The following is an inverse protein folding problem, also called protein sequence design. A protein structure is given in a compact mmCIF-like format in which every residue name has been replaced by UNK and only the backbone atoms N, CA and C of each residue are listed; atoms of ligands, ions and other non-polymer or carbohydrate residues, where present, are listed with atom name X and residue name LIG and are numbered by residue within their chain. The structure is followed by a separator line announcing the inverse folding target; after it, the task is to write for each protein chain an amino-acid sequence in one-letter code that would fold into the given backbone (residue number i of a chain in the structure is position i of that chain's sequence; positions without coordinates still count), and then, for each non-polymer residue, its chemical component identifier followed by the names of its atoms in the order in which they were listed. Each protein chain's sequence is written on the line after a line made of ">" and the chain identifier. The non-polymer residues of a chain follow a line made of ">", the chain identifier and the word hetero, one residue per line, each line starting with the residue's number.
data_IF_924910191041
#
_entry.id   IF_924910191041
#
_cell.length_a   1.000
_cell.length_b   1.000
_cell.length_c   1.000
_cell.angle_alpha   90.00
_cell.angle_beta   90.00
_cell.angle_gamma   90.00
#
_symmetry.space_group_name_H-M   'P 1'
#
loop_
_entity.id
_entity.type
_entity.pdbx_description
1 polymer ?
#
# COMPACT_ATOMS: atom_id res chain seq x y z
N UNK A 1 -33.38 34.94 -8.24
CA UNK A 1 -32.13 34.53 -8.50
C UNK A 1 -31.24 34.20 -7.11
N UNK A 2 -31.47 33.63 -6.12
CA UNK A 2 -30.76 33.74 -4.76
C UNK A 2 -29.80 33.66 -5.20
N UNK A 3 -28.68 34.34 -4.64
CA UNK A 3 -27.05 34.10 -4.28
C UNK A 3 -26.91 33.09 -3.54
N UNK A 4 -25.78 32.21 -3.81
CA UNK A 4 -25.59 31.28 -2.93
C UNK A 4 -24.95 31.82 -1.50
N UNK A 5 -25.62 31.43 -0.48
CA UNK A 5 -25.38 31.83 0.82
C UNK A 5 -23.78 31.88 1.13
N UNK A 6 -23.33 32.36 1.96
CA UNK A 6 -21.89 32.30 2.39
C UNK A 6 -21.55 31.06 3.20
N UNK A 7 -22.75 30.03 3.71
CA UNK A 7 -22.58 28.71 4.14
C UNK A 7 -22.78 27.94 3.06
N UNK A 8 -22.87 27.89 2.20
CA UNK A 8 -22.85 26.66 0.77
C UNK A 8 -21.16 26.93 -0.11
N UNK A 9 -20.27 28.23 0.23
CA UNK A 9 -19.68 28.68 -0.21
C UNK A 9 -18.43 28.54 0.75
N UNK A 10 -18.52 27.80 2.35
CA UNK A 10 -17.99 27.36 3.00
C UNK A 10 -17.89 26.00 3.11
N UNK A 11 -18.93 25.76 2.54
CA UNK A 11 -19.55 24.22 2.63
C UNK A 11 -18.84 23.72 1.91
N UNK A 12 -18.52 24.30 0.78
CA UNK A 12 -17.64 23.75 -0.81
C UNK A 12 -16.41 23.87 -0.76
N UNK A 13 -16.05 24.74 0.48
CA UNK A 13 -14.30 25.13 0.64
C UNK A 13 -13.76 23.90 1.74
N UNK A 14 -14.89 23.60 2.69
CA UNK A 14 -14.74 21.86 3.29
C UNK A 14 -14.79 20.88 2.73
N UNK A 15 -15.42 20.98 1.49
CA UNK A 15 -15.17 19.95 0.68
C UNK A 15 -13.84 19.47 0.56
N UNK A 16 -13.36 18.42 0.97
CA UNK A 16 -11.84 17.42 0.86
C UNK A 16 -10.70 17.00 -0.19
N UNK A 17 -10.25 18.63 -0.51
CA UNK A 17 -9.26 18.57 -0.93
C UNK A 17 -8.10 17.56 -0.92
N UNK A 18 -7.64 17.38 0.27
CA UNK A 18 -6.79 16.33 0.90
C UNK A 18 -6.82 14.97 0.09
N UNK A 19 -8.49 14.52 0.45
CA UNK A 19 -8.84 13.31 -0.04
C UNK A 19 -8.67 12.98 -1.49
N UNK A 20 -8.24 13.69 -2.45
CA UNK A 20 -7.78 13.56 -3.94
C UNK A 20 -6.10 13.82 -4.23
N UNK A 21 -6.16 14.15 -3.15
CA UNK A 21 -4.63 14.52 -3.51
C UNK A 21 -3.96 13.58 -2.87
N UNK A 22 -4.33 12.82 -1.62
CA UNK A 22 -3.65 11.16 -0.86
C UNK A 22 -4.20 10.40 -2.00
N UNK A 23 -5.14 10.41 -2.52
CA UNK A 23 -5.55 9.09 -3.44
C UNK A 23 -4.58 9.77 -4.61
N UNK A 24 -4.15 10.53 -4.98
CA UNK A 24 -3.30 10.48 -6.69
C UNK A 24 -2.22 10.08 -6.17
N UNK A 25 -1.79 10.27 -4.55
CA UNK A 25 0.01 10.00 -4.64
C UNK A 25 -0.10 8.53 -4.19
N UNK A 26 -0.87 7.71 -3.27
CA UNK A 26 -1.12 6.60 -3.80
C UNK A 26 -1.37 6.00 -5.07
N UNK A 27 -1.77 6.18 -5.94
CA UNK A 27 -1.73 5.62 -6.96
C UNK A 27 -0.19 5.46 -7.68
N UNK A 28 0.15 6.50 -7.58
CA UNK A 28 1.88 6.26 -7.79
C UNK A 28 2.79 5.20 -7.13
N UNK A 29 2.73 5.05 -5.42
CA UNK A 29 3.26 4.17 -4.47
C UNK A 29 2.62 3.30 -4.81
N UNK A 30 1.34 2.43 -5.06
CA UNK A 30 0.92 1.36 -4.99
C UNK A 30 1.70 0.34 -5.56
N UNK A 31 1.81 0.93 -7.15
CA UNK A 31 2.37 -0.03 -8.09
C UNK A 31 3.68 -0.19 -7.75
N UNK A 32 4.83 0.73 -7.15
CA UNK A 32 5.96 0.55 -6.12
C UNK A 32 6.24 -0.42 -5.14
N UNK A 33 5.33 -0.11 -4.28
CA UNK A 33 5.13 -0.99 -3.14
C UNK A 33 5.21 -2.48 -3.83
N UNK A 34 4.12 -2.74 -4.71
CA UNK A 34 3.82 -4.11 -6.10
C UNK A 34 5.32 -4.64 -6.62
N UNK A 35 5.68 -3.79 -6.82
CA UNK A 35 7.07 -3.79 -7.80
C UNK A 35 8.25 -4.49 -6.78
N UNK A 36 8.23 -3.98 -5.41
CA UNK A 36 9.57 -3.83 -4.23
C UNK A 36 9.03 -5.44 -3.93
N UNK A 37 8.04 -5.63 -4.00
CA UNK A 37 7.85 -7.35 -3.52
C UNK A 37 7.87 -8.25 -4.20
N UNK A 38 8.42 -8.37 -5.64
CA UNK A 38 8.45 -9.15 -6.58
C UNK A 38 9.87 -8.93 -6.55
N UNK A 39 10.80 -7.54 -6.50
CA UNK A 39 12.47 -7.50 -6.65
C UNK A 39 12.76 -7.94 -5.20
N UNK A 40 11.77 -7.98 -4.08
CA UNK A 40 12.65 -8.90 -3.13
C UNK A 40 12.59 -10.01 -2.79
N UNK A 41 11.65 -11.02 -3.85
CA UNK A 41 11.35 -12.41 -3.90
C UNK A 41 12.61 -12.32 -4.48
N UNK A 42 12.80 -12.21 -5.35
CA UNK A 42 13.81 -11.99 -6.59
C UNK A 42 15.46 -12.20 -5.63
N UNK A 43 15.38 -10.81 -5.06
CA UNK A 43 16.81 -10.44 -4.30
C UNK A 43 17.10 -11.70 -2.93
N UNK A 44 15.76 -12.20 -2.18
CA UNK A 44 16.09 -13.43 -1.73
C UNK A 44 16.55 -14.55 -2.56
N UNK A 45 16.20 -15.00 -3.27
CA UNK A 45 16.42 -16.04 -4.33
C UNK A 45 18.00 -15.53 -4.32
N UNK A 46 18.50 -14.75 -5.23
CA UNK A 46 19.38 -14.18 -5.55
C UNK A 46 20.46 -14.42 -4.21
N UNK A 47 20.80 -13.78 -3.22
CA UNK A 47 21.50 -13.64 -2.01
C UNK A 47 21.39 -14.92 -1.72
N UNK A 48 19.75 -15.77 -1.68
CA UNK A 48 20.43 -17.45 -1.22
C UNK A 48 21.21 -18.35 -1.80
N UNK A 49 21.00 -18.34 -3.15
CA UNK A 49 21.53 -19.11 -4.17
C UNK A 49 23.71 -18.50 -3.99
N UNK A 50 23.51 -17.11 -4.15
CA UNK A 50 24.85 -16.58 -4.05
C UNK A 50 25.58 -16.71 -2.39
N UNK A 51 25.25 -16.59 -1.57
CA UNK A 51 25.84 -17.10 -0.40
C UNK A 51 25.23 -18.20 -0.23
N UNK A 52 24.97 -19.26 -0.46
CA UNK A 52 24.67 -20.69 -0.15
C UNK A 52 25.61 -21.03 1.21
N UNK A 53 26.59 -20.90 0.59
CA UNK A 53 27.76 -21.72 1.65
C UNK A 53 28.09 -20.86 3.13
N UNK A 54 27.78 -19.50 2.96
CA UNK A 54 27.97 -18.72 4.30
C UNK A 54 27.01 -19.03 5.05
N UNK A 55 27.31 -19.18 6.51
CA UNK A 55 26.58 -19.68 7.56
C UNK A 55 26.65 -18.37 8.52
N UNK A 56 25.96 -17.84 9.33
CA UNK A 56 25.17 -16.61 10.26
C UNK A 56 24.80 -17.39 11.17
N UNK A 57 25.50 -17.59 12.32
CA UNK A 57 24.32 -18.17 14.07
C UNK A 57 24.06 -19.78 13.00
N UNK A 58 24.39 -20.48 12.56
CA UNK A 58 24.80 -22.06 12.13
C UNK A 58 23.28 -22.00 11.30
N UNK A 59 22.54 -20.99 10.66
CA UNK A 59 21.51 -20.99 9.41
C UNK A 59 22.15 -20.31 7.88
N UNK A 60 22.11 -20.59 7.01
CA UNK A 60 22.41 -20.09 6.14
C UNK A 60 22.03 -18.62 5.74
N UNK A 61 22.72 -17.46 4.97
CA UNK A 61 22.26 -16.79 4.83
C UNK A 61 21.06 -16.46 4.02
N UNK A 62 20.54 -17.16 2.86
CA UNK A 62 19.59 -17.12 2.56
C UNK A 62 17.95 -17.88 3.43
N UNK A 63 18.31 -18.71 4.16
CA UNK A 63 17.80 -18.75 5.44
C UNK A 63 16.96 -17.60 6.78
N UNK A 64 18.33 -16.60 6.46
CA UNK A 64 18.14 -15.35 7.19
C UNK A 64 17.64 -14.21 6.30
N UNK A 65 17.38 -14.37 5.38
CA UNK A 65 16.98 -13.21 4.25
C UNK A 65 15.36 -13.74 4.64
N UNK A 66 15.18 -14.95 3.83
CA UNK A 66 13.90 -15.77 4.45
C UNK A 66 13.01 -15.09 6.04
N UNK A 67 13.69 -15.44 6.94
CA UNK A 67 13.38 -14.62 8.10
C UNK A 67 13.06 -13.23 7.83
N UNK A 68 13.53 -12.33 7.68
CA UNK A 68 13.59 -10.96 7.59
C UNK A 68 12.46 -10.86 6.44
N UNK A 69 12.69 -11.52 5.07
CA UNK A 69 12.06 -10.76 3.84
C UNK A 69 10.05 -11.15 4.45
N UNK A 70 10.11 -12.41 4.90
CA UNK A 70 8.61 -12.50 4.99
C UNK A 70 7.62 -11.50 5.86
N UNK A 71 8.04 -11.07 7.35
CA UNK A 71 7.96 -10.50 7.96
C UNK A 71 7.53 -8.99 7.06
N UNK A 72 8.84 -8.86 6.34
CA UNK A 72 8.54 -7.19 5.71
C UNK A 72 7.75 -8.00 4.05
N UNK A 73 7.78 -8.69 3.66
CA UNK A 73 6.45 -8.92 2.61
C UNK A 73 5.17 -8.90 3.66
N UNK A 74 4.81 -8.96 4.70
CA UNK A 74 3.44 -8.76 5.22
C UNK A 74 3.23 -7.49 5.53
N UNK A 75 4.22 -6.67 6.18
CA UNK A 75 4.36 -5.55 6.59
C UNK A 75 3.79 -4.48 4.97
N UNK A 76 4.36 -5.02 3.73
CA UNK A 76 4.54 -4.04 2.80
C UNK A 76 2.96 -4.65 2.57
N UNK A 77 2.37 -5.76 2.27
CA UNK A 77 0.76 -5.83 2.32
C UNK A 77 -0.35 -5.26 3.00
N UNK A 78 0.09 -5.49 4.00
CA UNK A 78 -0.62 -4.72 5.45
C UNK A 78 -0.48 -2.92 5.01
N UNK A 79 0.60 -2.54 4.31
CA UNK A 79 0.13 -1.12 4.14
C UNK A 79 -0.46 -0.86 2.92
N UNK A 80 -0.03 -1.73 1.67
CA UNK A 80 -1.02 -1.88 0.86
C UNK A 80 -2.38 -2.08 1.00
N UNK A 81 -2.91 -2.80 1.89
CA UNK A 81 -4.57 -3.25 1.95
C UNK A 81 -4.98 -2.12 2.82
N UNK A 82 -4.17 -1.36 3.85
CA UNK A 82 -4.15 -0.30 4.62
C UNK A 82 -4.89 1.24 4.22
N UNK A 83 -3.58 1.20 3.29
CA UNK A 83 -3.73 2.36 2.00
C UNK A 83 -4.93 2.72 0.99
N UNK A 84 -5.11 1.26 0.63
CA UNK A 84 -6.22 1.06 -0.57
C UNK A 84 -7.42 1.40 0.37
N UNK A 85 -8.06 1.03 1.82
CA UNK A 85 -9.46 1.21 2.55
C UNK A 85 -9.04 2.71 3.06
N UNK A 86 -7.81 3.49 3.18
CA UNK A 86 -8.08 4.79 3.34
C UNK A 86 -8.67 5.50 2.28
N UNK A 87 -8.32 5.26 0.84
CA UNK A 87 -8.44 6.07 -0.42
C UNK A 87 -9.24 5.98 -0.75
N UNK A 88 -10.20 4.54 -0.92
CA UNK A 88 -11.33 4.37 -1.03
C UNK A 88 -12.48 3.66 0.50
N UNK A 89 -12.97 4.92 0.73
CA UNK A 89 -13.79 4.05 2.23
C UNK A 89 -15.17 3.73 1.52
N UNK A 90 -15.86 4.01 0.14
CA UNK A 90 -16.90 3.99 -0.43
C UNK A 90 -17.15 2.60 -1.20
N UNK A 91 -15.89 1.65 -1.58
CA UNK A 91 -16.16 0.68 -2.11
C UNK A 91 -16.82 -0.25 -1.91
N UNK A 92 -17.20 -0.54 -0.41
CA UNK A 92 -18.16 -1.61 0.18
C UNK A 92 -19.58 -1.70 0.32
N UNK A 93 -20.04 -0.27 -0.27
CA UNK A 93 -21.23 -0.06 0.32
C UNK A 93 -22.31 -0.17 -1.09
N UNK A 94 -22.28 -0.82 -2.18
CA UNK A 94 -23.27 -0.53 -3.41
C UNK A 94 -23.64 -1.89 -3.84
N UNK A 95 -23.51 -2.73 -3.38
CA UNK A 95 -23.85 -4.01 -3.73
C UNK A 95 -25.18 -4.37 -3.55
N UNK A 96 -26.36 -3.74 -2.33
CA UNK A 96 -27.86 -4.09 -2.09
C UNK A 96 -28.99 -3.58 -2.02
N UNK A 97 -28.87 -2.08 -3.16
CA UNK A 97 -29.75 -1.93 -3.83
C UNK A 97 -30.37 -1.63 -5.21
N UNK A 98 -30.50 -2.60 -6.15
CA UNK A 98 -31.58 -2.17 -6.84
C UNK A 98 -32.48 -3.88 -7.23
N UNK A 99 -33.79 -3.52 -7.11
CA UNK A 99 -34.24 -4.56 -7.20
C UNK A 99 -34.84 -5.21 -8.27
#
# INVERSE_FOLDING_TARGET
>A
MARPSLAERLSAMDQPDHATEAGAMWGSVRPLLVLGRILMVGMIIIIGELFDDVRLFGLTIGVWALILGIPLFLLISMVITYGDRFVNPESEGTLDESP
#
